data_IF_700270206669
#
_entry.id   IF_700270206669
#
_cell.length_a   1.000
_cell.length_b   1.000
_cell.length_c   1.000
_cell.angle_alpha   90.00
_cell.angle_beta   90.00
_cell.angle_gamma   90.00
#
_symmetry.space_group_name_H-M   'P 1'
#
loop_
_entity.id
_entity.type
_entity.pdbx_description
1 polymer ?
#
# COMPACT_ATOMS: atom_id res chain seq x y z
N UNK A 1 32.53 39.16 0.72
CA UNK A 1 32.88 37.87 1.54
C UNK A 1 31.71 37.27 2.37
N UNK A 2 31.21 36.10 2.64
CA UNK A 2 30.91 35.75 3.59
C UNK A 2 29.22 35.94 3.88
N UNK A 3 28.47 35.54 4.40
CA UNK A 3 28.20 34.11 4.63
C UNK A 3 26.49 34.02 4.92
N UNK A 4 25.79 32.32 4.69
CA UNK A 4 24.68 32.01 4.51
C UNK A 4 24.02 31.63 6.16
N UNK A 5 22.44 32.15 6.24
CA UNK A 5 21.73 30.63 6.56
C UNK A 5 20.73 30.99 6.89
N UNK A 6 19.79 29.60 6.03
CA UNK A 6 18.29 29.29 6.83
C UNK A 6 16.84 30.21 7.34
N UNK A 7 16.24 29.46 6.65
CA UNK A 7 15.31 28.25 6.51
C UNK A 7 14.08 29.01 5.83
N UNK A 8 12.85 27.43 5.56
CA UNK A 8 12.57 26.57 5.30
C UNK A 8 12.69 25.80 3.84
N UNK A 9 11.91 24.49 3.38
CA UNK A 9 11.43 23.70 4.26
C UNK A 9 9.63 23.51 4.19
N UNK A 10 8.97 24.25 2.30
CA UNK A 10 8.11 24.26 2.22
C UNK A 10 7.23 23.48 1.07
N UNK A 11 8.10 22.34 0.89
CA UNK A 11 7.46 21.17 -0.43
C UNK A 11 6.61 20.32 -0.22
N UNK A 12 7.16 19.61 0.89
CA UNK A 12 6.69 18.18 0.85
C UNK A 12 4.90 17.87 1.49
N UNK A 13 4.41 19.19 2.07
CA UNK A 13 3.08 18.31 2.52
C UNK A 13 2.10 18.69 1.40
N UNK A 14 1.90 19.21 -0.02
CA UNK A 14 0.72 19.79 -0.38
C UNK A 14 0.65 18.36 -1.62
N UNK A 15 1.51 17.49 -1.59
CA UNK A 15 1.36 16.43 -2.65
C UNK A 15 0.67 14.68 -1.83
N UNK A 16 0.16 14.64 -0.72
CA UNK A 16 0.04 14.21 0.69
C UNK A 16 -1.75 13.98 0.23
N UNK A 17 -2.11 14.88 0.78
CA UNK A 17 -3.51 15.66 0.98
C UNK A 17 -4.12 15.67 0.01
N UNK A 18 -3.70 16.14 -1.34
CA UNK A 18 -4.35 16.17 -2.95
C UNK A 18 -5.08 14.43 -3.18
N UNK A 19 -4.42 13.31 -2.69
CA UNK A 19 -4.68 11.89 -3.77
C UNK A 19 -5.93 11.39 -2.39
N UNK A 20 -5.49 11.48 -1.20
CA UNK A 20 -6.57 11.73 0.29
C UNK A 20 -7.78 12.49 0.15
N UNK A 21 -7.64 13.20 -0.64
CA UNK A 21 -8.86 14.88 -0.94
C UNK A 21 -9.78 14.07 -2.16
N UNK A 22 -9.37 13.50 -2.85
CA UNK A 22 -10.27 12.91 -3.96
C UNK A 22 -10.72 11.85 -3.90
N UNK A 23 -10.01 10.69 -2.98
CA UNK A 23 -10.42 9.14 -2.54
C UNK A 23 -11.68 9.37 -1.38
N UNK A 24 -11.56 10.73 -0.81
CA UNK A 24 -12.83 10.97 0.10
C UNK A 24 -14.03 11.63 -0.58
N UNK A 25 -13.32 12.19 -1.91
CA UNK A 25 -14.45 12.51 -2.86
C UNK A 25 -15.23 11.99 -3.46
N UNK A 26 -14.46 10.10 -3.86
CA UNK A 26 -15.21 9.50 -4.57
C UNK A 26 -15.74 8.69 -3.56
N UNK A 27 -15.30 8.60 -2.42
CA UNK A 27 -15.96 7.61 -1.45
C UNK A 27 -17.39 7.84 -1.20
N UNK A 28 -18.00 9.56 -1.05
CA UNK A 28 -18.73 10.00 -0.93
C UNK A 28 -19.86 9.46 -1.71
N UNK A 29 -19.45 9.45 -2.82
CA UNK A 29 -20.94 9.07 -3.70
C UNK A 29 -21.00 7.57 -4.07
N UNK A 30 -20.51 7.18 -3.54
CA UNK A 30 -21.12 5.47 -3.42
C UNK A 30 -21.51 4.90 -2.53
N UNK A 31 -21.39 5.74 -1.22
CA UNK A 31 -21.93 5.42 -0.28
C UNK A 31 -21.20 4.12 1.10
N UNK A 32 -20.16 3.38 0.14
CA UNK A 32 -19.38 3.03 0.77
C UNK A 32 -18.05 4.06 1.76
N UNK A 33 -17.81 3.54 2.71
CA UNK A 33 -17.14 3.29 3.54
C UNK A 33 -15.55 3.16 3.15
N UNK A 34 -14.56 3.50 2.54
CA UNK A 34 -13.82 3.55 2.39
C UNK A 34 -12.18 3.77 3.18
N UNK A 35 -11.67 2.42 3.59
CA UNK A 35 -10.71 2.56 4.92
C UNK A 35 -9.25 2.51 4.18
N UNK A 36 -8.36 2.82 4.66
CA UNK A 36 -6.56 3.08 4.31
C UNK A 36 -6.23 2.15 5.56
N UNK A 37 -5.93 0.37 5.30
CA UNK A 37 -5.07 -0.73 6.01
C UNK A 37 -3.96 -0.48 5.32
N UNK A 38 -2.53 -0.28 6.54
CA UNK A 38 -1.53 -0.29 6.08
C UNK A 38 -0.52 -1.63 6.92
N UNK A 39 0.57 -2.13 5.91
CA UNK A 39 1.11 -3.02 5.81
C UNK A 39 2.37 -3.03 5.53
N UNK A 40 3.66 -4.09 5.85
CA UNK A 40 4.56 -4.66 5.57
C UNK A 40 4.93 -5.58 5.13
N UNK A 41 5.58 -6.09 3.76
CA UNK A 41 5.47 -6.98 3.39
C UNK A 41 7.25 -7.56 3.88
N UNK A 42 7.30 -8.73 4.68
CA UNK A 42 7.81 -9.62 5.21
C UNK A 42 8.47 -10.77 4.45
N UNK A 43 7.94 -11.26 3.07
CA UNK A 43 8.64 -12.29 2.39
C UNK A 43 8.24 -11.68 1.44
N UNK A 44 8.55 -12.42 -0.60
CA UNK A 44 8.20 -12.56 -1.35
C UNK A 44 8.69 -13.93 -1.98
N UNK A 45 8.13 -14.77 -2.52
CA UNK A 45 8.95 -15.90 -2.88
C UNK A 45 7.77 -16.35 -4.54
N UNK A 46 8.68 -17.04 -5.20
CA UNK A 46 8.00 -18.09 -6.18
C UNK A 46 8.03 -19.23 -6.01
N UNK A 47 7.29 -20.42 -6.03
CA UNK A 47 7.29 -21.59 -5.98
C UNK A 47 7.27 -22.32 -7.89
N UNK A 48 8.72 -23.07 -8.25
CA UNK A 48 8.84 -23.43 -9.26
C UNK A 48 7.71 -24.81 -9.50
N UNK A 49 7.59 -25.57 -8.39
CA UNK A 49 6.80 -26.76 -8.60
C UNK A 49 5.02 -26.41 -9.00
N UNK A 50 4.77 -25.23 -9.01
CA UNK A 50 3.68 -25.33 -9.39
C UNK A 50 2.85 -23.59 -9.73
N UNK A 51 3.95 -22.78 -10.17
CA UNK A 51 4.24 -21.48 -10.39
C UNK A 51 4.00 -20.64 -9.86
N UNK A 52 3.46 -20.56 -8.66
CA UNK A 52 3.03 -19.87 -7.55
C UNK A 52 3.89 -19.11 -6.89
N UNK A 53 3.15 -17.30 -7.22
CA UNK A 53 3.70 -16.40 -6.57
C UNK A 53 3.09 -16.39 -5.00
N UNK A 54 4.00 -15.85 -4.35
CA UNK A 54 3.77 -16.06 -2.92
C UNK A 54 3.96 -14.53 -2.32
N UNK A 55 3.72 -14.11 -1.19
CA UNK A 55 3.62 -12.92 -0.88
C UNK A 55 2.76 -12.73 0.98
N UNK A 56 3.77 -12.48 1.37
CA UNK A 56 3.53 -12.64 3.17
C UNK A 56 3.36 -11.19 3.62
N UNK A 57 2.45 -10.42 4.35
CA UNK A 57 2.32 -9.22 5.13
C UNK A 57 1.88 -9.21 6.19
N UNK A 58 2.46 -8.40 7.07
CA UNK A 58 1.83 -8.03 8.41
C UNK A 58 1.32 -6.20 8.51
N UNK A 59 0.37 -6.74 8.72
CA UNK A 59 -0.65 -5.30 9.00
C UNK A 59 -0.63 -4.50 10.13
N UNK A 60 -0.65 -3.21 10.34
CA UNK A 60 -0.48 -2.57 11.69
C UNK A 60 -1.49 -2.63 12.41
N UNK A 61 -2.82 -2.63 11.86
CA UNK A 61 -3.92 -2.77 12.84
C UNK A 61 -3.89 -4.44 13.55
N UNK A 62 -2.74 -4.84 13.16
CA UNK A 62 -2.51 -6.50 13.78
C UNK A 62 -3.47 -7.06 12.74
N UNK A 63 -2.16 -8.33 12.03
CA UNK A 63 -2.49 -9.54 11.24
C UNK A 63 -1.52 -9.70 10.56
N UNK A 64 -1.45 -11.01 10.15
CA UNK A 64 -0.37 -11.50 9.39
C UNK A 64 -1.08 -12.42 8.02
N UNK A 65 -1.29 -11.73 7.03
CA UNK A 65 -1.94 -12.24 5.59
C UNK A 65 -0.66 -12.93 4.78
N UNK A 66 -0.78 -14.19 4.44
CA UNK A 66 -0.13 -14.96 3.78
C UNK A 66 -0.63 -15.54 2.51
N UNK A 67 -0.42 -15.16 1.44
CA UNK A 67 -1.43 -15.82 -0.17
C UNK A 67 -0.22 -15.98 -0.89
N UNK A 68 -0.45 -17.61 -1.06
CA UNK A 68 -0.01 -18.03 -2.36
C UNK A 68 -0.54 -18.54 -3.59
N UNK A 69 -0.54 -18.31 -5.17
CA UNK A 69 -1.14 -17.91 -6.05
C UNK A 69 -2.73 -17.24 -6.06
N UNK A 70 -3.36 -16.55 -7.21
CA UNK A 70 -3.92 -16.15 -7.46
C UNK A 70 -3.64 -14.18 -7.59
N UNK A 71 -2.34 -14.42 -7.51
CA UNK A 71 -1.55 -13.06 -7.60
C UNK A 71 -1.30 -12.50 -8.66
N UNK A 72 -2.08 -11.38 -9.09
CA UNK A 72 -1.92 -11.01 -10.78
C UNK A 72 -0.42 -10.46 -11.12
N UNK A 73 -0.34 -9.93 -12.50
CA UNK A 73 1.27 -9.58 -12.26
C UNK A 73 1.26 -7.72 -11.99
N UNK A 74 0.37 -7.00 -12.06
CA UNK A 74 0.09 -5.95 -11.50
C UNK A 74 0.41 -5.73 -9.94
N UNK A 75 -0.40 -6.69 -9.32
CA UNK A 75 -0.32 -6.53 -7.93
C UNK A 75 1.51 -7.22 -7.66
N UNK A 76 1.85 -8.27 -8.15
CA UNK A 76 2.82 -8.75 -7.88
C UNK A 76 4.22 -7.67 -8.39
N UNK A 77 4.31 -6.58 -9.84
CA UNK A 77 5.11 -5.59 -9.70
C UNK A 77 4.75 -4.69 -8.37
N UNK A 78 3.84 -4.17 -8.27
CA UNK A 78 3.63 -3.46 -6.69
C UNK A 78 4.51 -4.10 -5.38
N UNK A 79 4.01 -5.34 -5.43
CA UNK A 79 4.80 -6.58 -4.19
C UNK A 79 6.15 -6.37 -4.20
N UNK A 80 6.58 -6.60 -5.13
CA UNK A 80 8.29 -6.12 -5.27
C UNK A 80 8.70 -5.06 -4.96
N UNK A 81 8.26 -3.61 -5.80
CA UNK A 81 8.50 -2.51 -5.66
C UNK A 81 8.13 -2.10 -4.32
N UNK A 82 7.85 -2.21 -3.17
CA UNK A 82 7.04 -2.14 -1.92
C UNK A 82 8.47 -2.75 -1.19
N UNK A 83 8.75 -4.20 -1.71
CA UNK A 83 9.65 -4.96 -0.96
C UNK A 83 11.26 -5.05 -1.48
N UNK A 84 11.19 -3.92 -2.47
CA UNK A 84 12.56 -3.46 -2.78
C UNK A 84 12.95 -1.60 -2.41
N UNK A 85 11.93 -1.28 -1.77
CA UNK A 85 11.84 0.11 -1.43
C UNK A 85 11.81 0.25 -0.03
N UNK A 86 10.76 0.35 0.64
CA UNK A 86 10.65 0.61 2.09
C UNK A 86 9.99 -0.53 2.82
N UNK A 87 9.91 -1.71 2.09
CA UNK A 87 8.93 -3.12 2.91
C UNK A 87 7.20 -2.36 3.04
N UNK A 88 6.86 -1.41 2.87
CA UNK A 88 5.74 -1.00 3.15
C UNK A 88 4.67 -0.33 1.67
N UNK A 89 3.26 -1.47 2.34
CA UNK A 89 2.27 -0.95 1.36
C UNK A 89 0.82 0.16 1.97
N UNK A 90 0.44 0.18 1.07
CA UNK A 90 -1.38 0.59 1.82
C UNK A 90 -2.54 -0.16 0.55
N UNK A 91 -3.25 -0.46 1.32
CA UNK A 91 -4.53 -0.95 0.53
C UNK A 91 -6.09 -0.06 1.07
N UNK A 92 -6.56 0.40 0.09
CA UNK A 92 -7.87 0.86 -0.05
C UNK A 92 -8.80 0.41 0.02
N UNK A 93 -9.83 -0.15 1.00
CA UNK A 93 -10.90 -1.16 0.70
C UNK A 93 -12.39 -0.58 1.09
N UNK A 94 -13.57 -1.58 0.82
CA UNK A 94 -14.36 -1.23 1.42
C UNK A 94 -15.01 -2.19 2.44
N UNK A 95 -14.62 -3.22 2.21
CA UNK A 95 -14.14 -4.29 2.89
C UNK A 95 -14.15 -4.94 3.92
N UNK A 96 -15.87 -5.02 4.74
CA UNK A 96 -15.52 -5.33 6.60
C UNK A 96 -14.59 -6.80 6.77
N UNK A 97 -14.17 -7.06 8.35
CA UNK A 97 -13.83 -7.90 8.83
C UNK A 97 -12.10 -8.21 8.36
N UNK A 98 -11.87 -9.56 7.93
CA UNK A 98 -10.81 -9.86 7.44
C UNK A 98 -10.27 -9.34 6.22
N UNK A 99 -11.81 -9.30 4.80
CA UNK A 99 -11.81 -8.99 3.76
C UNK A 99 -10.57 -8.31 3.15
N UNK A 100 -10.56 -7.30 3.19
CA UNK A 100 -9.75 -6.02 3.09
C UNK A 100 -8.36 -6.59 2.96
N UNK A 101 -7.99 -7.04 3.42
CA UNK A 101 -6.22 -8.15 3.63
C UNK A 101 -5.90 -8.71 2.61
N UNK A 102 -6.98 -8.75 1.30
CA UNK A 102 -6.80 -9.95 -0.08
C UNK A 102 -7.35 -8.83 -1.01
N UNK A 103 -7.83 -7.78 -0.44
CA UNK A 103 -8.20 -6.67 -2.00
C UNK A 103 -7.85 -5.77 -2.41
N UNK A 104 -6.92 -6.28 -3.56
CA UNK A 104 -5.77 -5.46 -3.60
C UNK A 104 -6.24 -5.09 -4.76
N UNK A 105 -8.09 -3.88 -5.05
CA UNK A 105 -8.37 -3.32 -6.07
C UNK A 105 -7.67 -2.08 -6.26
N UNK A 106 -6.95 -1.27 -4.93
CA UNK A 106 -6.39 -0.20 -5.21
C UNK A 106 -5.24 -0.63 -3.67
N UNK A 107 -4.23 -0.15 -4.85
CA UNK A 107 -2.49 -1.23 -4.07
C UNK A 107 -1.61 0.37 -4.14
N UNK A 108 -1.00 0.60 -2.96
CA UNK A 108 0.08 1.57 -3.23
C UNK A 108 1.26 1.34 -2.16
N UNK A 109 2.66 1.84 -2.78
CA UNK A 109 3.71 1.29 -2.45
C UNK A 109 3.81 2.92 -1.31
N UNK A 110 4.37 3.01 0.12
CA UNK A 110 4.28 4.12 0.48
C UNK A 110 6.05 3.95 0.65
N UNK A 111 6.22 5.55 0.57
CA UNK A 111 7.65 5.82 0.13
C UNK A 111 7.68 6.19 1.50
#
# INVERSE_FOLDING_TARGET
MAKQKSSSNEQEQTLHSSTEALEASQAKEAGSKFEWHTGRITRLGNFEIAGGRQVTIIWDEGGVMSQQGDITDEQWEIFKLAFTTTGRLAVLSDQEGEKWMRDYRFLEVMR
#
